data_IF_481363437358
#
_entry.id   IF_481363437358
#
_cell.length_a   1.000
_cell.length_b   1.000
_cell.length_c   1.000
_cell.angle_alpha   90.00
_cell.angle_beta   90.00
_cell.angle_gamma   90.00
#
_symmetry.space_group_name_H-M   'P 1'
#
loop_
_entity.id
_entity.type
_entity.pdbx_description
1 polymer ?
#
# COMPACT_ATOMS: atom_id res chain seq x y z
N UNK A 1 8.55 -12.46 16.08
CA UNK A 1 7.98 -11.63 14.53
C UNK A 1 7.94 -12.04 13.29
N UNK A 2 7.44 -12.31 12.55
CA UNK A 2 7.30 -13.18 11.32
C UNK A 2 7.38 -12.53 9.78
N UNK A 3 8.32 -12.66 9.05
CA UNK A 3 8.45 -12.01 8.17
C UNK A 3 7.44 -12.24 6.73
N UNK A 4 7.00 -11.88 6.13
CA UNK A 4 6.60 -11.76 4.53
C UNK A 4 6.55 -11.07 3.71
N UNK A 5 6.55 -11.26 2.26
CA UNK A 5 6.29 -10.19 0.61
C UNK A 5 5.59 -9.64 0.68
N UNK A 6 4.93 -8.34 0.89
CA UNK A 6 3.64 -7.57 0.59
C UNK A 6 3.90 -7.33 -1.27
N UNK A 7 3.17 -7.59 -1.30
CA UNK A 7 2.66 -7.12 -3.35
C UNK A 7 1.66 -6.26 -3.17
N UNK A 8 1.95 -5.15 -4.48
CA UNK A 8 0.91 -4.46 -4.94
C UNK A 8 -0.32 -5.60 -5.42
N UNK A 9 -1.14 -4.59 -5.36
CA UNK A 9 -2.70 -5.72 -6.08
C UNK A 9 -3.07 -4.26 -7.16
N UNK A 10 -4.09 -4.99 -8.38
CA UNK A 10 -4.50 -4.19 -9.10
C UNK A 10 -3.19 -3.62 -9.73
N UNK A 11 -2.70 -4.33 -10.03
CA UNK A 11 -1.34 -3.48 -10.56
C UNK A 11 -1.49 -4.09 -12.66
N UNK A 12 -1.23 -3.10 -13.42
CA UNK A 12 -1.59 -3.39 -15.29
C UNK A 12 0.17 -3.94 -15.75
N UNK A 13 -0.26 -4.63 -16.32
CA UNK A 13 1.10 -5.21 -17.02
C UNK A 13 2.39 -5.99 -15.48
N UNK A 14 3.28 -5.50 -15.52
CA UNK A 14 4.42 -6.02 -15.01
C UNK A 14 4.21 -4.89 -13.11
N UNK A 15 4.67 -5.64 -12.08
CA UNK A 15 4.95 -5.11 -11.00
C UNK A 15 6.35 -5.06 -10.86
N UNK A 16 6.57 -3.59 -11.19
CA UNK A 16 7.87 -3.15 -10.71
C UNK A 16 8.57 -3.10 -9.75
N UNK A 17 7.77 -3.73 -8.10
CA UNK A 17 7.99 -3.41 -7.08
C UNK A 17 8.86 -4.51 -6.38
N UNK A 18 9.41 -4.01 -5.47
CA UNK A 18 9.82 -5.34 -4.26
C UNK A 18 9.18 -5.00 -3.39
N UNK A 19 8.63 -5.63 -2.34
CA UNK A 19 8.27 -5.91 -0.56
C UNK A 19 9.07 -6.38 0.18
N UNK A 20 8.81 -6.25 1.29
CA UNK A 20 9.43 -6.44 2.59
C UNK A 20 8.29 -5.90 3.65
N UNK A 21 7.80 -6.93 4.70
CA UNK A 21 7.10 -7.05 5.74
C UNK A 21 7.25 -7.72 6.83
N UNK A 22 6.95 -7.01 7.77
CA UNK A 22 6.88 -7.89 9.43
C UNK A 22 5.65 -7.80 10.39
N UNK A 23 5.25 -8.72 10.57
CA UNK A 23 3.74 -9.13 11.25
C UNK A 23 3.91 -10.43 12.73
N UNK A 24 3.29 -9.74 12.87
CA UNK A 24 2.53 -10.74 14.57
C UNK A 24 1.56 -10.85 14.66
N UNK A 25 0.71 -11.88 14.71
CA UNK A 25 -0.26 -12.39 14.94
C UNK A 25 -0.67 -13.37 16.17
N UNK A 26 -1.28 -12.62 16.84
CA UNK A 26 -1.76 -13.18 18.26
C UNK A 26 -3.15 -12.62 18.86
N UNK A 27 -3.44 -13.85 19.91
CA UNK A 27 -4.91 -13.46 20.27
C UNK A 27 -5.95 -12.88 19.11
N UNK A 28 -5.76 -13.07 18.04
CA UNK A 28 -7.45 -13.23 16.71
C UNK A 28 -7.24 -11.57 15.96
N UNK A 29 -5.82 -10.79 16.61
CA UNK A 29 -5.16 -9.75 15.74
C UNK A 29 -4.20 -10.16 14.98
N UNK A 30 -3.93 -9.20 13.86
CA UNK A 30 -2.60 -9.35 13.13
C UNK A 30 -1.75 -7.88 13.15
N UNK A 31 -1.20 -7.32 13.89
CA UNK A 31 -0.16 -6.33 13.95
C UNK A 31 0.91 -6.63 12.59
N UNK A 32 0.89 -5.36 11.51
CA UNK A 32 2.10 -5.62 10.81
C UNK A 32 2.55 -4.41 10.23
N UNK A 33 3.64 -4.47 9.38
CA UNK A 33 4.25 -3.19 8.93
C UNK A 33 4.36 -3.97 7.54
N UNK A 34 4.16 -2.80 6.47
CA UNK A 34 4.74 -3.04 4.97
C UNK A 34 5.30 -2.42 4.41
N UNK A 35 6.12 -2.59 3.55
CA UNK A 35 7.23 -1.54 2.77
C UNK A 35 6.86 -1.85 1.45
N UNK A 36 6.83 -0.88 0.54
CA UNK A 36 6.86 -1.71 -0.55
C UNK A 36 8.14 -0.82 -1.33
N UNK A 37 9.00 -0.79 -2.16
CA UNK A 37 10.07 -0.04 -2.97
C UNK A 37 9.58 -0.18 -4.34
N UNK A 38 9.41 0.77 -5.42
CA UNK A 38 9.10 0.79 -6.27
C UNK A 38 10.38 0.97 -7.05
N UNK A 39 11.41 -0.16 -8.03
CA UNK A 39 12.44 -0.22 -8.69
C UNK A 39 12.08 0.73 -10.13
N UNK A 40 10.70 0.20 -11.15
CA UNK A 40 10.92 0.10 -11.85
C UNK A 40 8.99 0.76 -12.22
N UNK A 41 8.74 1.60 -13.01
CA UNK A 41 7.52 2.44 -13.15
C UNK A 41 6.36 1.08 -12.84
N UNK A 42 5.26 1.30 -12.34
CA UNK A 42 3.91 0.91 -12.29
C UNK A 42 3.08 1.65 -12.06
N UNK A 43 1.98 0.94 -12.68
CA UNK A 43 0.55 1.62 -12.94
C UNK A 43 -0.74 0.78 -12.48
N UNK A 44 -1.77 1.20 -11.64
CA UNK A 44 -2.44 0.80 -11.33
C UNK A 44 -3.49 0.44 -12.39
N UNK A 45 -4.27 -1.02 -12.90
CA UNK A 45 -4.84 -1.27 -13.64
C UNK A 45 -6.37 -0.50 -14.15
N UNK A 46 -7.01 0.58 -13.49
CA UNK A 46 -8.07 1.16 -13.14
C UNK A 46 -7.64 2.46 -12.13
N UNK A 47 -8.74 2.90 -12.24
CA UNK A 47 -9.24 4.00 -11.26
C UNK A 47 -9.81 3.86 -10.06
N UNK A 48 -9.00 2.89 -9.42
CA UNK A 48 -9.33 2.31 -8.06
C UNK A 48 -8.08 2.21 -7.07
N UNK A 49 -7.20 2.70 -7.97
CA UNK A 49 -5.51 2.90 -7.37
C UNK A 49 -4.95 1.60 -6.87
N UNK A 50 -3.81 1.08 -6.57
CA UNK A 50 -3.10 -0.29 -5.94
C UNK A 50 -3.80 -0.25 -4.66
N UNK A 51 -4.16 -2.00 -4.58
CA UNK A 51 -4.40 -2.74 -3.36
C UNK A 51 -2.68 -3.30 -2.96
N UNK A 52 -3.05 -3.98 -1.54
CA UNK A 52 -1.69 -4.65 -1.30
C UNK A 52 -2.13 -5.69 -0.51
N UNK A 53 -1.52 -6.90 -0.68
CA UNK A 53 -1.29 -8.29 -0.17
C UNK A 53 -2.10 -8.02 1.83
N UNK A 54 -2.22 -9.01 2.26
CA UNK A 54 -2.16 -9.25 3.41
C UNK A 54 -1.48 -10.02 4.28
N UNK A 55 -0.43 -10.19 5.28
CA UNK A 55 0.08 -11.59 5.72
C UNK A 55 -0.73 -12.64 6.57
N UNK A 56 -1.81 -12.45 6.40
CA UNK A 56 -2.71 -13.24 7.67
C UNK A 56 -4.14 -12.68 6.37
N UNK A 57 -5.16 -13.63 6.14
CA UNK A 57 -6.60 -12.66 6.16
C UNK A 57 -6.69 -11.76 6.99
N UNK A 58 -7.82 -10.94 7.04
CA UNK A 58 -8.40 -10.63 7.86
C UNK A 58 -9.92 -10.87 7.76
N UNK A 59 -10.58 -10.57 9.08
CA UNK A 59 -11.76 -11.09 9.15
C UNK A 59 -12.81 -10.42 7.76
N UNK A 60 -13.25 -11.39 7.13
CA UNK A 60 -14.25 -10.68 5.76
C UNK A 60 -15.78 -10.23 6.62
N UNK A 61 -15.93 -9.13 5.71
CA UNK A 61 -16.95 -7.95 6.14
C UNK A 61 -16.22 -6.88 6.74
N UNK A 62 -14.84 -7.04 7.18
CA UNK A 62 -14.38 -5.88 8.05
C UNK A 62 -14.17 -4.80 7.46
N UNK A 63 -14.18 -3.56 7.72
CA UNK A 63 -13.95 -2.25 7.20
C UNK A 63 -12.87 -1.74 8.20
N UNK A 64 -11.98 -1.26 6.87
CA UNK A 64 -10.49 -1.01 8.19
C UNK A 64 -9.72 0.25 7.52
N UNK A 65 -9.09 0.89 8.39
CA UNK A 65 -8.33 1.97 7.59
C UNK A 65 -7.14 1.75 8.59
N UNK A 66 -5.70 2.13 7.75
CA UNK A 66 -4.36 1.98 8.29
C UNK A 66 -3.31 3.17 8.01
N UNK A 67 -2.47 3.69 8.54
CA UNK A 67 -1.84 4.37 7.79
C UNK A 67 -1.07 4.32 6.91
N UNK A 68 -1.08 5.34 6.01
CA UNK A 68 -0.04 5.53 4.96
C UNK A 68 1.49 6.32 5.06
N UNK A 69 2.46 6.00 4.73
CA UNK A 69 3.28 6.77 4.28
C UNK A 69 3.66 6.51 3.08
N UNK A 70 4.33 7.63 1.98
CA UNK A 70 4.32 7.62 0.83
C UNK A 70 5.62 8.87 0.39
N UNK A 71 6.64 7.94 0.36
CA UNK A 71 7.96 8.72 -0.17
C UNK A 71 8.13 9.09 -1.70
N UNK A 72 8.39 9.82 -2.22
CA UNK A 72 7.97 9.86 -3.87
C UNK A 72 9.87 10.71 -4.31
N UNK A 73 10.51 10.63 -3.26
CA UNK A 73 12.08 10.73 -3.84
C UNK A 73 12.63 11.69 -4.48
N UNK A 74 12.04 11.54 -6.17
CA UNK A 74 12.99 11.76 -6.83
C UNK A 74 12.43 12.25 -8.28
N UNK A 75 10.59 11.57 -8.43
CA UNK A 75 10.17 12.64 -9.17
C UNK A 75 9.19 13.22 -8.95
N UNK A 76 8.39 12.83 -7.53
CA UNK A 76 7.45 13.82 -7.07
C UNK A 76 8.40 14.64 -5.85
N UNK A 77 9.43 14.61 -5.80
CA UNK A 77 10.13 15.46 -4.05
C UNK A 77 9.40 15.77 -3.34
N UNK A 78 8.62 14.75 -2.90
CA UNK A 78 7.29 14.80 -1.49
C UNK A 78 7.16 13.35 -0.53
N UNK A 79 6.99 14.10 0.66
CA UNK A 79 6.29 13.00 1.69
C UNK A 79 4.90 13.27 1.67
N UNK A 80 3.89 12.45 1.23
CA UNK A 80 2.92 12.03 2.09
C UNK A 80 2.08 11.24 3.02
N UNK A 81 0.74 11.46 4.16
CA UNK A 81 0.45 10.97 4.55
C UNK A 81 -0.71 10.41 4.04
N UNK A 82 -1.28 9.09 4.84
CA UNK A 82 -2.52 9.01 4.06
C UNK A 82 -3.08 7.43 4.51
N UNK A 83 -3.85 6.92 4.00
CA UNK A 83 -4.64 5.47 4.19
C UNK A 83 -4.81 4.52 3.39
N UNK A 84 -4.72 3.35 4.20
CA UNK A 84 -4.87 2.41 2.97
C UNK A 84 -6.41 1.45 3.54
N UNK A 85 -7.08 1.21 3.24
CA UNK A 85 -8.07 1.13 3.49
C UNK A 85 -8.41 -0.33 2.78
N UNK A 86 -9.38 -1.22 3.45
CA UNK A 86 -10.57 -2.59 3.28
C UNK A 86 -11.63 -2.02 3.29
N UNK A 87 -12.90 -2.63 2.37
CA UNK A 87 -13.91 -2.28 2.51
C UNK A 87 -14.78 -3.38 3.10
N UNK A 88 -15.70 -3.22 3.69
CA UNK A 88 -16.52 -4.45 4.36
C UNK A 88 -16.83 -5.54 2.89
N UNK A 89 -17.04 -5.37 1.72
CA UNK A 89 -16.95 -6.11 0.49
C UNK A 89 -16.29 -7.46 0.61
N UNK A 90 -14.65 -6.98 0.92
CA UNK A 90 -13.79 -7.57 0.71
C UNK A 90 -13.69 -8.94 1.48
N UNK A 91 -12.56 -9.79 0.41
CA UNK A 91 -12.60 -11.24 0.77
C UNK A 91 -11.79 -11.32 2.23
N UNK A 92 -11.02 -10.30 2.49
CA UNK A 92 -10.06 -10.16 3.43
C UNK A 92 -8.56 -10.20 3.26
N UNK A 93 -7.87 -10.93 2.22
CA UNK A 93 -6.90 -11.21 1.73
C UNK A 93 -6.14 -9.86 1.43
N UNK A 94 -6.44 -8.86 1.17
CA UNK A 94 -5.57 -7.76 0.61
C UNK A 94 -6.33 -6.25 1.44
N UNK A 95 -5.40 -5.35 1.13
CA UNK A 95 -5.89 -3.90 1.83
C UNK A 95 -6.30 -3.56 -0.10
N UNK A 96 -7.86 -3.24 -0.27
CA UNK A 96 -8.49 -3.13 -1.28
C UNK A 96 -8.05 -1.53 -2.03
N UNK A 97 -7.48 -0.51 -1.40
CA UNK A 97 -7.19 1.18 -1.87
C UNK A 97 -5.92 1.44 -0.94
N UNK A 98 -4.82 1.88 -1.64
CA UNK A 98 -4.09 2.93 -0.91
C UNK A 98 -4.00 5.00 -1.53
N UNK A 99 -4.24 5.11 -0.08
CA UNK A 99 -4.44 6.77 -0.67
C UNK A 99 -3.69 7.62 -0.13
N UNK A 100 -3.35 8.90 -0.86
CA UNK A 100 -2.28 9.78 0.17
C UNK A 100 -3.18 11.45 0.10
N UNK A 101 -2.67 12.38 0.91
CA UNK A 101 -2.92 12.86 1.19
C UNK A 101 -2.70 14.01 -0.97
N UNK A 102 -3.60 14.92 -1.20
CA UNK A 102 -3.61 15.35 -2.26
C UNK A 102 -3.12 16.63 -2.23
N UNK A 103 -1.96 17.13 -3.49
CA UNK A 103 -1.38 18.41 -3.04
C UNK A 103 -2.03 20.06 -3.52
N UNK A 104 -3.22 19.17 -4.14
CA UNK A 104 -3.87 20.65 -4.84
C UNK A 104 -5.47 21.17 -3.84
N UNK A 105 -5.32 20.90 -2.80
CA UNK A 105 -7.39 20.90 -2.08
C UNK A 105 -6.79 20.48 -0.59
N UNK A 106 -5.57 20.47 0.26
CA UNK A 106 -6.38 20.76 1.59
C UNK A 106 -6.28 19.83 3.05
N UNK A 107 -7.21 17.99 2.22
CA UNK A 107 -7.22 17.14 2.86
C UNK A 107 -7.41 16.26 1.77
N UNK A 108 -8.06 16.49 0.82
CA UNK A 108 -8.44 14.89 -0.09
C UNK A 108 -7.64 14.24 -0.53
N UNK A 109 -8.15 12.98 -0.14
CA UNK A 109 -6.92 11.53 -0.65
C UNK A 109 -7.56 11.16 -1.99
N UNK A 110 -6.48 11.03 -2.21
CA UNK A 110 -6.34 10.25 -3.69
C UNK A 110 -5.72 9.19 -3.60
N UNK A 111 -6.27 8.21 -4.65
CA UNK A 111 -6.04 6.86 -5.26
C UNK A 111 -4.50 7.28 -5.44
N UNK A 112 -3.47 5.93 -5.51
CA UNK A 112 -2.06 5.88 -5.50
C UNK A 112 -2.31 5.11 -6.72
N UNK A 113 -2.09 5.43 -8.02
CA UNK A 113 -2.32 4.99 -8.96
C UNK A 113 -1.14 4.59 -9.84
N UNK A 114 -0.12 5.33 -9.44
CA UNK A 114 1.51 5.14 -10.20
C UNK A 114 2.47 5.67 -9.23
N UNK A 115 3.40 4.66 -9.66
CA UNK A 115 4.88 4.68 -9.03
C UNK A 115 5.72 4.46 -10.14
N UNK A 116 6.56 5.94 -10.36
CA UNK A 116 7.77 6.41 -11.27
C UNK A 116 8.70 5.10 -11.06
N UNK A 117 9.38 4.72 -10.05
CA UNK A 117 10.41 3.90 -9.84
C UNK A 117 11.86 4.49 -10.76
N UNK A 118 12.20 4.08 -11.61
CA UNK A 118 12.82 4.75 -12.65
C UNK A 118 12.87 5.34 -13.99
N UNK A 119 11.61 5.69 -13.86
CA UNK A 119 11.14 6.14 -15.13
C UNK A 119 11.33 8.20 -14.94
N UNK A 120 11.36 9.06 -15.46
CA UNK A 120 11.36 10.38 -15.41
C UNK A 120 13.04 10.94 -14.85
N UNK A 121 14.20 9.74 -14.81
CA UNK A 121 15.33 9.90 -14.53
C UNK A 121 15.68 9.55 -12.95
N UNK A 122 14.77 9.16 -12.24
CA UNK A 122 14.78 8.71 -10.89
C UNK A 122 15.92 7.89 -10.92
N UNK A 123 16.91 8.09 -9.79
CA UNK A 123 17.81 7.82 -9.23
C UNK A 123 17.18 6.67 -7.96
N UNK A 124 16.25 7.19 -7.08
CA UNK A 124 16.16 6.78 -5.68
C UNK A 124 14.79 6.07 -6.35
N UNK A 125 14.47 5.27 -5.98
CA UNK A 125 13.09 4.63 -5.70
C UNK A 125 12.16 5.08 -4.60
N UNK A 126 10.58 5.62 -4.86
CA UNK A 126 9.84 5.75 -4.30
C UNK A 126 9.13 4.19 -3.05
N UNK A 127 8.92 5.20 -2.13
CA UNK A 127 8.55 3.61 -0.64
C UNK A 127 6.99 4.48 -0.66
N UNK A 128 6.16 3.56 -0.44
CA UNK A 128 5.36 3.02 0.65
C UNK A 128 5.24 2.15 1.38
N UNK A 129 4.88 2.80 2.75
CA UNK A 129 4.59 2.01 4.02
C UNK A 129 3.71 2.28 4.48
N UNK A 130 2.87 1.34 4.56
CA UNK A 130 1.69 0.86 5.49
C UNK A 130 1.79 0.13 6.96
N UNK A 131 1.27 0.48 8.12
CA UNK A 131 1.74 0.01 9.08
C UNK A 131 -0.16 -0.10 9.95
N UNK A 132 -0.43 -1.02 10.41
CA UNK A 132 -1.56 -1.16 11.13
C UNK A 132 -1.74 -2.20 12.04
N UNK A 133 -3.16 -2.76 12.36
CA UNK A 133 -3.56 -3.97 13.35
C UNK A 133 -4.86 -4.47 12.73
N UNK A 134 -5.26 -4.95 12.54
CA UNK A 134 -6.55 -5.58 12.05
C UNK A 134 -6.91 -7.10 13.00
N UNK A 135 -8.52 -7.59 13.12
CA UNK A 135 -8.84 -8.94 13.46
C UNK A 135 -8.52 -9.69 12.14
N UNK A 136 -7.88 -11.01 12.55
CA UNK A 136 -7.79 -12.27 11.87
C UNK A 136 -9.14 -12.84 11.04
N UNK A 137 -9.45 -13.69 10.17
CA UNK A 137 -10.28 -14.74 10.38
C UNK A 137 -10.22 -16.45 11.19
#
# INVERSE_FOLDING_TARGET
>A
MTQWTPKLTNVDGTDGTSGSGHYVSAGGACTFTAMIVAHKETTSRDGAGFGLTLPVPAKSGARLTFQLSYDGRDADHGVWTGEALIYAGSDGKQIDRLRVTGTSNGAALQNVNHVYGDVEGAKEAEIITVTGSYPVA
#
